data_IF_801922075206
#
_entry.id   IF_801922075206
#
_cell.length_a   1.000
_cell.length_b   1.000
_cell.length_c   1.000
_cell.angle_alpha   90.00
_cell.angle_beta   90.00
_cell.angle_gamma   90.00
#
_symmetry.space_group_name_H-M   'P 1'
#
loop_
_entity.id
_entity.type
_entity.pdbx_description
1 polymer ?
#
# COMPACT_ATOMS: atom_id res chain seq x y z
N UNK A 1 3.94 -14.01 9.47
CA UNK A 1 3.51 -12.77 10.03
C UNK A 1 2.72 -11.61 8.99
N UNK A 2 1.26 -11.54 9.82
CA UNK A 2 0.79 -10.68 8.81
C UNK A 2 0.80 -8.99 8.35
N UNK A 3 1.64 -9.01 7.07
CA UNK A 3 1.94 -7.68 6.75
C UNK A 3 1.07 -6.59 6.55
N UNK A 4 0.29 -6.58 7.33
CA UNK A 4 -1.06 -5.32 7.16
C UNK A 4 -1.01 -4.77 8.48
N UNK A 5 -0.92 -3.54 9.06
CA UNK A 5 -1.01 -3.11 10.16
C UNK A 5 -2.80 -2.16 9.91
N UNK A 6 -3.49 -2.46 10.18
CA UNK A 6 -4.51 -1.59 9.99
C UNK A 6 -4.97 -0.66 11.27
N UNK A 7 -5.91 0.33 11.16
CA UNK A 7 -5.97 1.43 11.90
C UNK A 7 -6.64 0.87 13.81
N UNK A 8 -7.63 -0.15 13.40
CA UNK A 8 -8.24 -0.88 14.25
C UNK A 8 -7.17 -1.74 15.67
N UNK A 9 -6.17 -2.26 14.75
CA UNK A 9 -4.95 -2.52 15.58
C UNK A 9 -3.78 -1.90 15.89
N UNK A 10 -3.63 -0.70 15.21
CA UNK A 10 -2.95 0.70 16.26
C UNK A 10 -3.81 1.13 17.03
N UNK A 11 -5.40 0.88 17.12
CA UNK A 11 -6.11 1.72 17.96
C UNK A 11 -6.45 0.29 19.33
N UNK A 12 -6.67 -1.02 19.32
CA UNK A 12 -6.04 -1.44 20.37
C UNK A 12 -4.84 -1.52 21.36
N UNK A 13 -3.72 -1.72 20.52
CA UNK A 13 -2.53 -1.44 21.20
C UNK A 13 -2.21 -0.30 21.91
N UNK A 14 -2.98 0.80 21.84
CA UNK A 14 -3.10 2.46 22.16
C UNK A 14 -4.13 1.87 23.75
N UNK A 15 -5.20 1.43 23.51
CA UNK A 15 -6.05 1.38 24.67
C UNK A 15 -5.25 0.61 25.53
N UNK A 16 -4.75 -0.40 25.44
CA UNK A 16 -3.59 -1.47 26.10
C UNK A 16 -2.56 -0.85 26.86
N UNK A 17 -2.45 0.15 26.38
CA UNK A 17 -1.01 1.12 27.14
C UNK A 17 -2.52 1.81 28.01
N UNK A 18 -3.11 2.32 27.38
CA UNK A 18 -3.70 3.27 28.80
C UNK A 18 -4.42 2.72 29.86
N UNK A 19 -5.03 1.20 29.25
CA UNK A 19 -4.89 0.14 30.73
C UNK A 19 -3.73 -0.17 31.22
N UNK A 20 -2.36 -0.71 31.18
CA UNK A 20 -1.64 -0.58 31.64
C UNK A 20 -1.15 0.30 32.72
N UNK A 21 -1.16 1.83 31.67
CA UNK A 21 -1.28 3.11 32.51
C UNK A 21 -2.00 3.39 34.08
N UNK A 22 -3.33 2.43 33.72
CA UNK A 22 -3.91 2.65 34.73
C UNK A 22 -3.73 1.45 35.98
N UNK A 23 -4.22 0.10 35.51
CA UNK A 23 -3.63 -0.70 36.14
C UNK A 23 -2.15 -0.78 37.41
N UNK A 24 -1.22 0.12 36.58
CA UNK A 24 0.30 0.50 37.11
C UNK A 24 0.15 1.51 38.87
N UNK A 25 -0.88 2.11 38.39
CA UNK A 25 -1.58 3.24 39.78
C UNK A 25 -0.04 4.31 39.77
N UNK A 26 0.71 4.18 39.08
CA UNK A 26 1.81 5.37 38.63
C UNK A 26 1.08 6.27 37.82
N UNK A 27 1.03 8.00 37.95
CA UNK A 27 0.65 8.83 37.02
C UNK A 27 2.03 8.67 36.12
N UNK A 28 1.78 7.65 34.59
CA UNK A 28 2.70 7.78 33.63
C UNK A 28 2.50 9.22 33.03
N UNK A 29 3.67 9.89 32.85
CA UNK A 29 3.58 11.29 32.34
C UNK A 29 3.61 11.35 30.92
N UNK A 30 2.92 12.26 30.33
CA UNK A 30 2.64 12.06 28.85
C UNK A 30 3.07 11.78 27.95
N UNK A 31 4.73 12.60 28.26
CA UNK A 31 5.63 12.09 27.50
C UNK A 31 6.59 10.94 27.28
N UNK A 32 6.31 10.24 28.12
CA UNK A 32 6.44 8.85 28.81
C UNK A 32 5.52 7.85 27.87
N UNK A 33 4.22 8.10 27.90
CA UNK A 33 3.34 7.46 27.27
C UNK A 33 3.28 7.60 25.57
N UNK A 34 3.63 8.74 24.86
CA UNK A 34 4.05 9.67 23.65
C UNK A 34 5.54 8.46 23.04
N UNK A 35 6.34 8.49 24.10
CA UNK A 35 7.15 7.22 24.04
C UNK A 35 7.14 5.83 23.83
N UNK A 36 5.92 5.63 24.96
CA UNK A 36 5.62 4.10 24.56
C UNK A 36 4.68 3.70 23.04
N UNK A 37 4.27 4.33 23.05
CA UNK A 37 3.54 4.50 22.00
C UNK A 37 4.03 4.66 20.43
N UNK A 38 5.17 5.35 20.90
CA UNK A 38 6.18 5.30 19.20
C UNK A 38 6.95 4.31 19.16
N UNK A 39 7.37 3.36 20.61
CA UNK A 39 8.05 1.84 20.42
C UNK A 39 7.09 1.30 20.41
N UNK A 40 5.91 0.61 20.40
CA UNK A 40 5.16 -0.05 19.98
C UNK A 40 4.47 -0.18 18.70
N UNK A 41 4.66 0.63 17.40
CA UNK A 41 4.70 0.63 15.98
C UNK A 41 5.31 0.14 15.44
N UNK A 42 5.14 -0.66 14.42
CA UNK A 42 5.26 -1.81 13.69
C UNK A 42 6.38 -1.42 13.29
N UNK A 43 7.27 -1.91 12.72
CA UNK A 43 9.00 -1.59 12.11
C UNK A 43 8.57 -1.06 10.85
N UNK A 44 7.41 -1.00 10.51
CA UNK A 44 7.19 -0.50 8.89
C UNK A 44 6.54 0.98 9.21
N UNK A 45 6.18 1.37 10.29
CA UNK A 45 6.41 2.73 10.76
C UNK A 45 7.63 3.56 11.07
N UNK A 46 8.95 2.66 11.23
CA UNK A 46 9.98 3.41 11.51
C UNK A 46 10.21 4.45 11.13
N UNK A 47 10.50 4.44 9.92
CA UNK A 47 10.34 5.75 9.09
C UNK A 47 10.21 6.83 9.31
N UNK A 48 8.08 6.88 9.56
CA UNK A 48 7.65 7.83 10.13
C UNK A 48 7.88 8.35 11.48
N UNK A 49 8.63 7.17 12.40
CA UNK A 49 8.86 7.54 13.77
C UNK A 49 10.04 8.37 14.05
N UNK A 50 11.10 8.14 12.84
CA UNK A 50 11.85 8.84 12.84
C UNK A 50 11.58 10.67 12.74
N UNK A 51 10.93 10.20 11.51
CA UNK A 51 10.53 11.23 11.00
C UNK A 51 9.87 12.60 11.89
N UNK A 52 9.08 11.94 12.80
CA UNK A 52 8.68 12.60 13.78
C UNK A 52 9.41 12.77 15.20
N UNK A 53 10.19 12.26 15.40
CA UNK A 53 11.21 12.13 16.49
C UNK A 53 12.28 13.06 15.87
N UNK A 54 12.50 13.66 14.78
CA UNK A 54 14.01 14.49 14.50
C UNK A 54 12.60 16.17 13.66
N UNK A 55 11.45 15.99 13.97
CA UNK A 55 10.85 17.44 13.69
C UNK A 55 10.18 17.93 14.91
N UNK A 56 10.07 17.14 15.89
CA UNK A 56 9.40 17.12 16.86
C UNK A 56 10.40 16.68 18.30
N UNK A 57 10.25 17.28 19.46
CA UNK A 57 10.32 17.54 21.07
C UNK A 57 9.17 16.02 21.20
N UNK A 58 9.89 14.99 21.58
CA UNK A 58 8.91 13.91 21.76
C UNK A 58 8.83 14.12 23.22
N UNK A 59 9.58 15.00 24.06
CA UNK A 59 9.25 14.62 26.07
C UNK A 59 8.16 16.12 26.39
N UNK A 60 7.73 17.12 24.94
CA UNK A 60 6.65 17.91 24.56
C UNK A 60 5.73 17.55 24.05
N UNK A 61 5.73 16.62 23.05
CA UNK A 61 4.82 16.54 22.41
C UNK A 61 3.53 16.23 23.17
N UNK A 62 2.28 16.42 22.15
CA UNK A 62 0.93 15.67 22.82
C UNK A 62 0.16 14.77 22.52
N UNK A 63 -0.17 13.80 23.40
CA UNK A 63 -0.80 12.71 22.77
C UNK A 63 -1.84 12.38 21.10
N UNK A 64 -2.98 13.99 21.53
CA UNK A 64 -3.58 14.03 20.60
C UNK A 64 -3.02 14.39 19.32
N UNK A 65 -1.59 14.87 19.50
CA UNK A 65 -1.23 15.37 17.84
C UNK A 65 -0.06 14.24 17.44
N UNK A 66 -0.09 13.39 18.32
CA UNK A 66 0.93 12.18 17.55
C UNK A 66 -0.22 11.14 17.19
N UNK A 67 -1.39 11.35 17.75
CA UNK A 67 -2.31 10.36 17.20
C UNK A 67 -3.05 10.96 15.70
N UNK A 68 -3.57 12.26 15.92
CA UNK A 68 -3.62 12.46 14.56
C UNK A 68 -2.81 12.90 13.46
N UNK A 69 -1.47 12.82 13.50
CA UNK A 69 0.25 12.97 12.79
C UNK A 69 -0.56 11.09 12.55
N UNK A 70 -0.43 9.91 13.57
CA UNK A 70 -0.27 8.87 12.99
C UNK A 70 -1.38 8.47 12.02
N UNK A 71 -3.13 8.76 12.00
CA UNK A 71 -3.99 8.60 11.61
C UNK A 71 -4.22 9.06 9.97
N UNK A 72 -3.57 9.98 9.77
CA UNK A 72 -3.68 10.80 8.68
C UNK A 72 -2.07 10.37 7.87
N UNK A 73 -1.18 9.68 8.50
CA UNK A 73 -0.72 8.90 7.42
C UNK A 73 -1.28 7.46 7.27
N UNK A 74 -1.93 7.06 8.10
CA UNK A 74 -2.46 5.64 8.08
C UNK A 74 -3.68 5.52 6.94
N UNK A 75 -4.34 7.14 6.98
CA UNK A 75 -5.23 6.85 5.87
C UNK A 75 -4.51 7.45 4.51
N UNK A 76 -3.88 8.10 4.36
CA UNK A 76 -3.01 8.02 3.41
C UNK A 76 -2.62 6.71 2.61
N UNK A 77 -1.61 5.77 3.44
CA UNK A 77 -1.88 4.18 3.06
C UNK A 77 -2.50 3.47 2.42
N UNK A 78 -3.82 3.67 2.88
CA UNK A 78 -4.74 3.13 2.84
C UNK A 78 -5.68 3.61 1.33
N UNK A 79 -5.31 4.94 0.73
CA UNK A 79 -6.06 5.90 -0.10
C UNK A 79 -4.53 5.32 -1.31
N UNK A 80 -3.50 4.88 -1.15
CA UNK A 80 -2.61 4.54 -1.89
C UNK A 80 -2.78 3.14 -2.23
N UNK A 81 -2.90 2.47 -1.38
CA UNK A 81 -3.27 0.89 -1.68
C UNK A 81 -4.95 0.63 -2.56
N UNK A 82 -5.58 1.68 -2.11
CA UNK A 82 -7.03 1.54 -3.12
C UNK A 82 -6.67 2.26 -4.42
N UNK A 83 -6.06 3.27 -4.45
CA UNK A 83 -5.57 3.83 -6.21
C UNK A 83 -4.77 2.51 -6.40
N UNK A 84 -4.05 1.53 -6.25
CA UNK A 84 -3.01 0.85 -6.75
C UNK A 84 -4.07 -0.59 -7.00
N UNK A 85 -4.94 -0.78 -6.51
CA UNK A 85 -6.49 -2.25 -6.75
C UNK A 85 -7.24 -1.34 -7.85
N UNK A 86 -7.53 0.08 -7.97
CA UNK A 86 -7.76 0.95 -9.19
C UNK A 86 -7.23 0.78 -10.17
N UNK A 87 -5.68 0.89 -10.27
CA UNK A 87 -4.54 1.00 -11.23
C UNK A 87 -4.66 0.09 -12.12
N UNK A 88 -4.39 -1.43 -11.56
CA UNK A 88 -3.54 -2.71 -11.76
C UNK A 88 -3.96 -3.13 -13.07
N UNK A 89 -4.77 -2.51 -14.25
CA UNK A 89 -5.16 -3.37 -15.44
C UNK A 89 -5.11 -2.77 -16.73
N UNK A 90 -4.46 -1.16 -16.84
CA UNK A 90 -4.67 -0.52 -17.50
C UNK A 90 -3.11 -0.85 -18.53
N UNK A 91 -1.80 -0.98 -17.33
CA UNK A 91 -0.94 -1.53 -18.00
C UNK A 91 -0.36 -2.95 -18.63
N UNK A 92 -1.10 -3.64 -18.18
CA UNK A 92 -1.07 -5.13 -18.93
C UNK A 92 -1.65 -5.15 -20.16
N UNK A 93 -3.14 -4.02 -20.13
CA UNK A 93 -3.96 -4.27 -21.68
C UNK A 93 -2.95 -3.91 -22.84
N UNK A 94 -1.89 -2.83 -22.00
CA UNK A 94 -0.97 -2.19 -23.48
C UNK A 94 0.67 -3.41 -23.76
N UNK A 95 0.76 -3.55 -22.56
CA UNK A 95 2.12 -5.04 -22.74
C UNK A 95 1.09 -6.69 -23.72
N UNK A 96 -0.49 -6.57 -23.21
CA UNK A 96 -0.72 -7.61 -23.92
C UNK A 96 -0.99 -7.45 -24.98
N UNK A 97 -1.08 -6.27 -25.42
CA UNK A 97 -1.59 -5.64 -26.98
C UNK A 97 -0.06 -5.45 -27.57
N UNK A 98 1.22 -5.45 -27.16
CA UNK A 98 2.62 -4.95 -27.70
C UNK A 98 2.34 -7.07 -27.60
N UNK A 99 2.24 -7.71 -26.91
CA UNK A 99 2.70 -9.18 -27.27
C UNK A 99 1.77 -9.68 -28.54
N UNK A 100 0.85 -9.59 -28.71
CA UNK A 100 -0.04 -10.29 -29.29
C UNK A 100 -0.08 -9.55 -31.43
N UNK A 101 0.62 -8.41 -31.14
CA UNK A 101 1.52 -7.92 -32.09
C UNK A 101 2.76 -8.68 -32.62
N UNK A 102 3.66 -8.89 -31.48
CA UNK A 102 4.41 -9.70 -32.32
C UNK A 102 4.66 -11.36 -32.49
N UNK A 103 3.86 -11.72 -31.99
CA UNK A 103 3.36 -13.20 -32.41
C UNK A 103 2.35 -13.49 -33.46
N UNK A 104 1.62 -12.52 -33.83
CA UNK A 104 0.96 -12.96 -35.05
C UNK A 104 1.65 -12.73 -36.82
N UNK A 105 2.96 -11.85 -36.46
CA UNK A 105 3.86 -11.44 -37.71
C UNK A 105 4.59 -12.67 -37.85
N UNK A 106 4.76 -14.07 -36.70
CA UNK A 106 5.78 -14.94 -37.12
C UNK A 106 4.79 -15.84 -38.02
N UNK A 107 3.73 -15.72 -38.23
CA UNK A 107 2.85 -17.19 -38.88
C UNK A 107 1.69 -16.59 -39.62
N UNK A 108 1.80 -16.15 -40.73
CA UNK A 108 0.96 -16.21 -41.71
C UNK A 108 1.63 -16.05 -43.33
N UNK A 109 2.20 -17.14 -43.88
CA UNK A 109 2.41 -16.99 -45.47
C UNK A 109 0.84 -18.29 -45.85
N UNK A 110 0.23 -17.81 -46.27
CA UNK A 110 -1.18 -19.11 -46.75
C UNK A 110 -2.45 -18.77 -46.98
N UNK A 111 -2.77 -18.51 -48.33
CA UNK A 111 -4.04 -18.60 -48.85
C UNK A 111 -3.69 -16.78 -49.70
N UNK A 112 -3.60 -16.81 -50.94
CA UNK A 112 -4.60 -15.67 -51.86
C UNK A 112 -4.70 -16.65 -52.98
N UNK A 113 -5.93 -17.08 -53.17
CA UNK A 113 -6.51 -17.54 -54.49
C UNK A 113 -6.59 -16.16 -55.27
N UNK A 114 -6.15 -17.17 -56.77
CA UNK A 114 -6.61 -16.54 -57.99
C UNK A 114 -7.48 -17.78 -58.86
N UNK A 115 -8.92 -17.33 -59.01
CA UNK A 115 -9.12 -18.23 -60.44
C UNK A 115 -8.59 -17.70 -61.51
N UNK A 116 -8.49 -18.82 -62.21
CA UNK A 116 -8.03 -18.44 -63.65
C UNK A 116 -9.28 -19.76 -64.11
N UNK A 117 -9.98 -19.69 -65.29
CA UNK A 117 -10.98 -20.50 -65.58
C UNK A 117 -10.87 -20.72 -67.26
N UNK A 118 -10.77 -22.30 -68.27
CA UNK A 118 -11.16 -22.05 -69.61
C UNK A 118 -10.07 -23.29 -69.75
N UNK A 119 -10.17 -24.21 -70.55
CA UNK A 119 -11.04 -24.31 -71.28
C UNK A 119 -10.96 -26.14 -71.54
N UNK A 120 -12.23 -26.75 -72.40
CA UNK A 120 -12.45 -27.78 -72.90
C UNK A 120 -11.31 -28.44 -73.96
N UNK A 121 -11.02 -29.76 -73.92
CA UNK A 121 -10.15 -30.57 -75.57
C UNK A 121 -10.93 -31.69 -75.85
N UNK A 122 -11.53 -31.44 -76.84
CA UNK A 122 -12.28 -32.73 -77.83
C UNK A 122 -10.18 -33.28 -78.38
#
# INVERSE_FOLDING_TARGET
>A
MTGEETIAKFNVRVLDFAKESFALGEKISKAKMVQKVLRSLSVRFNMKVTAIKEANDVTSMKLDELFGSLQKYLSYLFRIKAKKKKGGVAFQGRFRKFKNKFYKKAGRNGTQGNRDNNNSNF
#
